data_IF_622056557905
#
_entry.id   IF_622056557905
#
_cell.length_a   1.000
_cell.length_b   1.000
_cell.length_c   1.000
_cell.angle_alpha   90.00
_cell.angle_beta   90.00
_cell.angle_gamma   90.00
#
_symmetry.space_group_name_H-M   'P 1'
#
loop_
_entity.id
_entity.type
_entity.pdbx_description
1 polymer ?
#
# COMPACT_ATOMS: atom_id res chain seq x y z
N UNK A 1 8.66 13.82 9.31
CA UNK A 1 9.23 12.36 9.82
C UNK A 1 10.51 11.93 9.64
N UNK A 2 10.72 11.39 10.50
CA UNK A 2 12.14 10.62 10.16
C UNK A 2 12.50 9.15 8.96
N UNK A 3 13.60 9.53 8.95
CA UNK A 3 13.71 8.36 7.44
C UNK A 3 13.32 6.61 8.44
N UNK A 4 14.07 6.39 9.57
CA UNK A 4 13.76 5.31 10.15
C UNK A 4 11.91 4.82 10.14
N UNK A 5 11.14 5.70 10.22
CA UNK A 5 9.86 5.84 10.20
C UNK A 5 9.36 5.28 9.39
N UNK A 6 9.80 5.82 8.18
CA UNK A 6 9.49 5.20 6.73
C UNK A 6 9.91 4.12 5.93
N UNK A 7 10.89 4.00 6.41
CA UNK A 7 11.66 2.84 6.07
C UNK A 7 10.67 1.72 6.95
N UNK A 8 10.57 1.40 8.10
CA UNK A 8 9.77 0.21 9.06
C UNK A 8 8.42 0.35 8.38
N UNK A 9 7.84 1.52 7.71
CA UNK A 9 6.79 1.23 7.09
C UNK A 9 6.39 0.75 6.01
N UNK A 10 7.54 0.85 5.47
CA UNK A 10 7.63 0.35 3.90
C UNK A 10 7.79 -0.91 3.79
N UNK A 11 8.67 -1.56 4.89
CA UNK A 11 9.12 -2.86 4.68
C UNK A 11 7.71 -3.82 5.09
N UNK A 12 6.73 -3.39 6.33
CA UNK A 12 5.70 -3.71 6.88
C UNK A 12 4.90 -3.81 5.82
N UNK A 13 4.55 -2.78 5.09
CA UNK A 13 3.93 -2.76 3.60
C UNK A 13 4.18 -3.74 2.77
N UNK A 14 5.29 -3.76 2.64
CA UNK A 14 5.86 -4.69 1.22
C UNK A 14 5.60 -6.58 2.08
N UNK A 15 5.99 -6.14 3.05
CA UNK A 15 5.74 -7.61 3.60
C UNK A 15 3.66 -8.05 3.45
N UNK A 16 2.69 -7.02 3.65
CA UNK A 16 1.24 -7.25 4.18
C UNK A 16 1.15 -7.34 1.92
N UNK A 17 1.59 -6.82 1.80
CA UNK A 17 1.24 -6.64 0.16
C UNK A 17 1.67 -7.75 -0.73
N UNK A 18 2.80 -8.24 -0.12
CA UNK A 18 3.52 -9.78 -0.67
C UNK A 18 2.75 -11.01 0.02
N UNK A 19 2.22 -10.95 1.32
CA UNK A 19 1.25 -11.75 2.21
C UNK A 19 -0.45 -11.89 0.90
N UNK A 20 -1.10 -10.48 0.55
CA UNK A 20 -2.34 -10.35 0.38
C UNK A 20 -2.08 -10.78 -1.01
N UNK A 21 -1.09 -10.71 -1.84
CA UNK A 21 -1.04 -10.77 -3.42
C UNK A 21 -0.51 -12.54 -3.26
N UNK A 22 -0.20 -12.99 -2.96
CA UNK A 22 -0.17 -14.50 -2.14
C UNK A 22 -0.76 -15.93 -1.66
N UNK A 23 -1.81 -14.87 -0.68
CA UNK A 23 -2.88 -15.87 -0.54
C UNK A 23 -3.95 -15.98 -1.63
N UNK A 24 -4.18 -15.40 -2.79
CA UNK A 24 -4.88 -15.28 -4.14
C UNK A 24 -4.17 -16.15 -5.01
N UNK A 25 -4.97 -17.59 -4.38
CA UNK A 25 -4.57 -18.81 -5.38
C UNK A 25 -4.44 -18.56 -7.00
N UNK A 26 -3.43 -18.63 -7.52
CA UNK A 26 -3.36 -18.62 -8.66
C UNK A 26 -4.48 -18.00 -9.22
N UNK A 27 -4.09 -16.41 -9.32
CA UNK A 27 -4.39 -15.25 -10.59
C UNK A 27 -3.26 -15.19 -11.77
N UNK A 28 -3.64 -16.15 -12.84
CA UNK A 28 -2.97 -15.88 -13.74
C UNK A 28 -2.65 -15.10 -14.18
N UNK A 29 -1.42 -14.68 -14.37
CA UNK A 29 -0.69 -13.39 -14.78
C UNK A 29 -1.72 -13.11 -15.81
N UNK A 30 -2.05 -12.22 -16.82
CA UNK A 30 -2.61 -11.01 -17.75
C UNK A 30 -0.93 -11.31 -18.19
N UNK A 31 -1.18 -11.95 -19.43
CA UNK A 31 0.22 -12.74 -20.07
C UNK A 31 0.38 -11.03 -21.02
N UNK A 32 1.22 -10.59 -20.63
CA UNK A 32 1.95 -8.96 -21.50
C UNK A 32 2.82 -8.73 -20.62
N UNK A 33 4.18 -8.76 -21.14
CA UNK A 33 5.10 -8.64 -20.25
C UNK A 33 5.93 -6.90 -19.91
N UNK A 34 6.40 -7.01 -18.14
CA UNK A 34 6.80 -5.57 -18.03
C UNK A 34 5.57 -5.07 -16.92
N UNK A 35 4.94 -5.80 -16.57
CA UNK A 35 3.92 -5.64 -15.41
C UNK A 35 5.24 -5.58 -13.70
N UNK A 36 4.89 -4.62 -13.06
CA UNK A 36 5.25 -4.46 -11.71
C UNK A 36 4.39 -5.42 -11.00
N UNK A 37 5.50 -5.86 -10.54
CA UNK A 37 4.42 -7.08 -9.37
C UNK A 37 3.70 -6.47 -8.58
N UNK A 38 2.43 -6.95 -8.50
CA UNK A 38 1.33 -6.61 -7.99
C UNK A 38 1.29 -6.13 -6.17
N UNK A 39 2.31 -6.45 -5.57
CA UNK A 39 3.02 -6.02 -4.42
C UNK A 39 3.48 -5.05 -3.90
N UNK A 40 4.69 -4.51 -5.18
CA UNK A 40 4.86 -3.57 -5.57
C UNK A 40 3.84 -1.91 -5.25
N UNK A 41 2.97 -2.41 -6.18
CA UNK A 41 1.70 -1.03 -6.41
C UNK A 41 1.21 -1.08 -5.46
N UNK A 42 0.76 -2.01 -4.63
CA UNK A 42 0.06 -1.78 -3.26
C UNK A 42 0.71 -1.38 -2.38
N UNK A 43 2.59 -1.24 -2.25
CA UNK A 43 3.10 -0.71 -1.07
C UNK A 43 3.47 0.85 -1.68
N UNK A 44 3.48 1.03 -2.76
CA UNK A 44 3.63 2.60 -3.20
C UNK A 44 1.94 2.97 -2.86
N UNK A 45 0.93 2.57 -2.72
CA UNK A 45 -0.25 2.98 -2.85
C UNK A 45 -0.40 3.26 -0.89
N UNK A 46 0.37 2.12 -0.22
CA UNK A 46 0.35 2.54 1.04
C UNK A 46 1.06 3.51 1.40
N UNK A 47 2.01 3.94 1.10
CA UNK A 47 3.19 4.97 1.18
C UNK A 47 2.30 6.14 1.01
N UNK A 48 1.66 6.24 -0.13
CA UNK A 48 0.90 7.56 -1.04
C UNK A 48 -0.46 7.72 0.67
N UNK A 49 -0.97 6.88 0.95
CA UNK A 49 -1.25 7.15 2.48
C UNK A 49 -0.97 7.49 3.45
N UNK A 50 0.16 6.64 3.30
CA UNK A 50 1.46 7.37 4.95
C UNK A 50 1.44 8.57 4.74
N UNK A 51 2.51 9.10 3.86
CA UNK A 51 2.87 9.95 2.87
C UNK A 51 1.39 11.65 3.08
N UNK A 52 0.58 11.44 3.45
CA UNK A 52 -0.84 12.24 3.08
C UNK A 52 -0.32 12.69 1.85
N UNK A 53 -0.03 12.32 0.93
CA UNK A 53 0.06 13.61 -0.51
C UNK A 53 -0.72 12.99 -1.46
N UNK A 54 -0.46 13.26 -2.81
CA UNK A 54 -0.79 13.32 -4.18
C UNK A 54 -0.08 12.23 -4.62
N UNK A 55 -0.87 11.42 -4.97
CA UNK A 55 0.29 10.50 -6.16
C UNK A 55 1.67 10.39 -6.81
N UNK A 56 1.33 12.16 -7.07
CA UNK A 56 2.64 12.77 -8.12
C UNK A 56 3.79 13.37 -7.09
N UNK A 57 3.19 14.06 -5.74
CA UNK A 57 4.01 14.36 -4.93
C UNK A 57 4.45 13.47 -3.87
N UNK A 58 3.85 12.12 -3.88
CA UNK A 58 4.62 10.82 -3.14
C UNK A 58 5.49 10.03 -4.17
N UNK A 59 5.61 9.81 -5.22
CA UNK A 59 6.32 9.39 -6.13
C UNK A 59 7.41 10.22 -6.12
N UNK A 60 7.66 11.67 -6.15
CA UNK A 60 8.13 12.89 -6.57
C UNK A 60 9.14 12.78 -5.35
N UNK A 61 8.84 12.29 -4.08
CA UNK A 61 9.25 12.48 -2.37
C UNK A 61 9.79 11.16 -2.38
N UNK A 62 9.63 9.94 -3.38
CA UNK A 62 9.95 8.73 -3.21
C UNK A 62 11.10 8.43 -4.33
N UNK A 63 11.54 9.15 -5.38
CA UNK A 63 12.37 9.36 -6.45
C UNK A 63 13.84 9.41 -5.66
N UNK A 64 13.72 10.90 -4.50
CA UNK A 64 14.62 11.51 -3.58
C UNK A 64 15.11 10.24 -2.80
N UNK A 65 14.45 9.26 -2.44
CA UNK A 65 14.67 7.71 -1.79
C UNK A 65 15.00 6.48 -2.17
N UNK A 66 15.98 6.23 -3.07
CA UNK A 66 15.75 5.27 -3.41
C UNK A 66 15.97 3.97 -2.34
N UNK A 67 16.72 4.36 -1.74
CA UNK A 67 16.56 3.50 -0.48
C UNK A 67 15.57 2.29 0.01
N UNK A 68 14.00 3.50 0.07
CA UNK A 68 12.90 3.14 0.27
C UNK A 68 12.38 2.61 -1.21
N UNK A 69 12.57 2.65 -2.15
CA UNK A 69 12.42 2.34 -3.72
C UNK A 69 13.04 0.53 -3.26
N UNK A 70 13.94 0.26 -3.17
CA UNK A 70 15.14 -0.94 -3.22
C UNK A 70 14.10 -1.85 -2.09
N UNK A 71 13.59 -1.30 -1.16
CA UNK A 71 12.78 -2.41 -0.27
C UNK A 71 11.02 -2.76 -1.28
N UNK A 72 11.39 -1.94 -1.55
CA UNK A 72 9.93 -2.45 -2.63
C UNK A 72 10.46 -3.13 -3.74
N UNK A 73 11.85 -3.20 -3.91
CA UNK A 73 12.26 -3.58 -5.37
C UNK A 73 12.11 -3.32 -6.41
N UNK A 74 12.18 -2.04 -6.28
CA UNK A 74 11.72 -0.85 -7.51
C UNK A 74 13.48 -0.29 -7.73
N UNK A 75 13.53 0.51 -9.20
CA UNK A 75 14.67 1.71 -9.24
C UNK A 75 13.57 3.10 -9.70
N UNK A 76 14.42 4.00 -9.15
CA UNK A 76 13.76 5.51 -9.64
C UNK A 76 13.33 5.16 -11.13
N UNK A 77 14.04 4.63 -12.05
CA UNK A 77 13.91 4.50 -13.37
C UNK A 77 12.27 3.91 -13.71
N UNK A 78 12.53 2.76 -12.78
CA UNK A 78 11.04 1.65 -12.98
C UNK A 78 9.91 2.27 -12.12
N UNK A 79 9.82 3.70 -11.68
CA UNK A 79 8.54 4.62 -10.57
C UNK A 79 7.67 4.44 -12.33
N UNK A 80 6.31 3.98 -11.85
CA UNK A 80 5.17 3.95 -12.54
C UNK A 80 4.65 5.42 -12.55
N UNK A 81 4.40 5.78 -14.18
CA UNK A 81 3.54 7.09 -14.13
C UNK A 81 2.50 7.14 -12.66
N UNK A 82 2.37 8.36 -12.14
CA UNK A 82 0.95 8.36 -11.55
C UNK A 82 -0.26 7.87 -12.45
N UNK A 83 -0.25 8.35 -13.29
CA UNK A 83 -1.68 8.00 -14.46
C UNK A 83 -1.92 6.09 -14.51
N UNK A 84 -0.61 5.59 -14.86
CA UNK A 84 -0.74 3.82 -14.48
C UNK A 84 -0.96 3.80 -13.43
N UNK A 85 -0.80 4.18 -12.37
CA UNK A 85 -0.83 3.76 -10.92
C UNK A 85 -2.71 3.60 -10.49
N UNK A 86 -3.23 4.46 -10.73
CA UNK A 86 -4.47 5.15 -10.52
C UNK A 86 -4.96 3.94 -11.41
N UNK A 87 -4.96 4.05 -12.72
CA UNK A 87 -5.62 2.60 -13.80
C UNK A 87 -5.71 1.05 -13.25
N UNK A 88 -4.00 0.96 -12.36
CA UNK A 88 -3.61 -0.55 -11.65
C UNK A 88 -4.99 -0.57 -10.33
N UNK A 89 -4.91 0.72 -9.81
CA UNK A 89 -5.20 0.54 -8.27
C UNK A 89 -6.78 0.37 -8.39
N UNK A 90 -7.30 0.77 -9.43
CA UNK A 90 -8.74 0.17 -10.10
C UNK A 90 -9.30 -0.77 -10.27
N UNK A 91 -7.92 -2.02 -10.71
CA UNK A 91 -7.74 -3.18 -11.02
C UNK A 91 -7.75 -4.14 -9.81
N UNK A 92 -7.27 -3.64 -8.66
CA UNK A 92 -6.41 -4.53 -7.63
C UNK A 92 -6.79 -4.18 -6.09
N UNK A 93 -8.12 -3.52 -6.17
CA UNK A 93 -9.05 -2.66 -5.02
C UNK A 93 -9.51 -3.77 -4.19
N UNK A 94 -9.85 -4.91 -3.94
CA UNK A 94 -9.92 -5.84 -2.96
C UNK A 94 -8.75 -6.26 -2.05
N UNK A 95 -7.55 -6.56 -2.73
CA UNK A 95 -6.15 -6.75 -2.49
C UNK A 95 -5.69 -5.80 -1.63
N UNK A 96 -5.91 -4.62 -2.03
CA UNK A 96 -5.68 -3.78 -1.56
C UNK A 96 -6.27 -2.95 -0.20
N UNK A 97 -7.84 -3.13 -0.33
CA UNK A 97 -7.93 -3.27 0.93
C UNK A 97 -8.21 -4.22 2.00
N UNK A 98 -7.53 -5.57 1.79
CA UNK A 98 -7.05 -6.11 2.83
C UNK A 98 -5.65 -5.69 3.59
N UNK A 99 -4.81 -5.06 2.33
CA UNK A 99 -3.29 -4.87 2.98
C UNK A 99 -3.76 -3.40 3.71
N UNK A 100 -4.56 -2.40 3.74
CA UNK A 100 -4.88 -1.62 4.55
C UNK A 100 -5.60 -1.38 5.39
N UNK A 101 -6.17 -2.70 5.20
CA UNK A 101 -7.52 -3.00 6.78
C UNK A 101 -6.40 -3.64 7.89
N UNK A 102 -4.97 -4.97 7.13
CA UNK A 102 -3.94 -5.16 7.93
C UNK A 102 -3.54 -4.76 8.60
N UNK A 103 -2.65 -2.94 7.70
CA UNK A 103 -1.93 -2.17 8.44
C UNK A 103 -2.43 -1.67 9.39
N UNK A 104 -3.56 -1.05 9.13
CA UNK A 104 -4.45 -0.26 10.36
C UNK A 104 -4.31 -1.17 11.31
N UNK A 105 -4.81 -2.17 11.23
CA UNK A 105 -4.90 -3.13 12.53
C UNK A 105 -3.65 -3.10 13.30
N UNK A 106 -2.32 -3.59 12.57
CA UNK A 106 -0.42 -3.46 12.92
C UNK A 106 -0.41 -1.95 13.11
N UNK A 107 -0.84 -1.02 12.90
CA UNK A 107 -0.88 0.18 13.42
C UNK A 107 -1.11 0.79 14.28
N UNK A 108 -2.30 0.31 14.78
CA UNK A 108 -3.19 0.45 15.92
C UNK A 108 -3.13 -0.69 17.25
N UNK A 109 -1.48 -0.90 17.15
CA UNK A 109 -1.64 -1.86 18.55
C UNK A 109 -1.44 -0.87 19.80
N UNK A 110 -2.62 -1.03 20.25
CA UNK A 110 -2.75 -0.45 21.71
C UNK A 110 -2.76 0.95 22.08
N UNK A 111 -3.62 1.81 21.87
CA UNK A 111 -4.15 2.43 23.34
C UNK A 111 -5.80 1.98 23.42
N UNK A 112 -6.03 1.58 24.41
CA UNK A 112 -7.26 0.58 25.20
C UNK A 112 -8.46 1.65 25.15
N UNK A 113 -8.79 2.40 24.08
CA UNK A 113 -10.10 2.73 23.89
C UNK A 113 -10.75 2.79 22.51
N UNK A 114 -11.84 2.41 22.23
CA UNK A 114 -13.30 2.22 21.82
C UNK A 114 -13.81 1.09 21.17
N UNK A 115 -14.66 0.43 22.07
CA UNK A 115 -15.64 -0.74 21.04
C UNK A 115 -16.43 -0.04 20.57
N UNK A 116 -16.55 -0.07 19.47
CA UNK A 116 -17.36 0.80 18.92
C UNK A 116 -18.90 -0.16 18.19
N UNK A 117 -19.25 -0.26 19.11
CA UNK A 117 -21.21 -0.38 19.77
C UNK A 117 -21.76 0.35 18.61
N UNK A 118 -21.92 0.11 17.79
CA UNK A 118 -22.78 1.07 16.74
C UNK A 118 -24.60 0.17 17.11
N UNK A 119 -24.58 0.41 18.10
CA UNK A 119 -26.48 -0.11 18.19
C UNK A 119 -26.96 1.57 18.83
N UNK A 120 -27.13 2.35 18.03
CA UNK A 120 -27.94 3.49 18.43
C UNK A 120 -29.22 3.17 17.77
N UNK A 121 -29.79 2.29 17.69
CA UNK A 121 -31.28 2.38 17.17
C UNK A 121 -32.62 3.22 17.64
N UNK A 122 -32.30 4.82 17.06
CA UNK A 122 -33.60 5.46 17.46
C UNK A 122 -34.49 4.54 16.71
N UNK A 123 -36.12 4.95 17.82
CA UNK A 123 -37.16 4.47 17.56
C UNK A 123 -37.79 5.24 17.66
N UNK A 124 -38.32 6.24 16.66
CA UNK A 124 -39.46 7.01 17.10
C UNK A 124 -40.45 6.20 16.84
#
# INVERSE_FOLDING_TARGET
MSTSKISRFTSKAVQLAKNAVGERGEVVAPEGGGGFAEYAVVSLHCLQVYLEKSYREALDLLSEMPHILGEIGLEPADLPHHSTLVKWFDKIKTALWRVLLRLSAQLHETSGHAAIDATFFDRE
#
